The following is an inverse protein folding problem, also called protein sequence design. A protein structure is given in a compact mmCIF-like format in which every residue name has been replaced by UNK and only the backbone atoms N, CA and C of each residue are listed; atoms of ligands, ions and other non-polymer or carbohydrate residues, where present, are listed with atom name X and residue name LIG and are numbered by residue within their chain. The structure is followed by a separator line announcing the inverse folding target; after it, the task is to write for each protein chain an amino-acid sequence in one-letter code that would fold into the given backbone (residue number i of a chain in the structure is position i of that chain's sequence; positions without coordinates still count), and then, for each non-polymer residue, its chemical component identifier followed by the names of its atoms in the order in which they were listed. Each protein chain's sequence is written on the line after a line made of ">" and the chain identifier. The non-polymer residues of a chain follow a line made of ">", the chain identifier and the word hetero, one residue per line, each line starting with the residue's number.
data_IF_197588992426
#
_entry.id   IF_197588992426
#
_cell.length_a   1.000
_cell.length_b   1.000
_cell.length_c   1.000
_cell.angle_alpha   90.00
_cell.angle_beta   90.00
_cell.angle_gamma   90.00
#
_symmetry.space_group_name_H-M   'P 1'
#
loop_
_entity.id
_entity.type
_entity.pdbx_description
1 polymer ?
#
# COMPACT_ATOMS: atom_id res chain seq x y z
N UNK A 1 4.47 15.52 -0.04
CA UNK A 1 5.05 15.19 0.77
C UNK A 1 5.54 13.34 -0.12
N UNK A 2 7.17 13.25 -0.14
CA UNK A 2 6.65 11.25 -0.75
C UNK A 2 6.43 10.42 0.25
N UNK A 3 5.48 9.89 -0.15
CA UNK A 3 5.12 8.63 0.32
C UNK A 3 6.60 7.55 0.58
N UNK A 4 7.03 6.91 1.55
CA UNK A 4 8.07 5.98 1.79
C UNK A 4 7.55 4.71 2.24
N UNK A 5 8.39 3.68 2.79
CA UNK A 5 7.99 2.58 3.45
C UNK A 5 7.53 3.00 5.21
N UNK A 6 8.01 4.36 5.73
CA UNK A 6 7.55 4.19 7.14
C UNK A 6 5.91 5.35 6.73
N UNK A 7 6.11 5.50 5.79
CA UNK A 7 3.93 5.96 5.43
C UNK A 7 3.48 4.67 5.95
N UNK A 8 1.98 5.69 6.49
CA UNK A 8 0.89 4.95 6.73
C UNK A 8 0.19 4.24 5.80
N UNK A 9 -0.31 2.65 5.49
CA UNK A 9 -1.00 2.08 4.48
C UNK A 9 -2.58 3.32 4.42
N UNK A 10 -3.02 3.57 5.62
CA UNK A 10 -4.08 4.61 5.55
C UNK A 10 -3.80 6.00 5.53
N UNK A 11 -2.69 6.33 5.03
CA UNK A 11 -2.83 8.12 4.03
C UNK A 11 -2.65 7.72 2.85
N UNK A 12 -2.21 6.38 2.40
CA UNK A 12 -2.50 6.59 1.31
C UNK A 12 -4.08 6.00 0.89
N UNK A 13 -4.70 5.02 1.37
CA UNK A 13 -5.84 4.99 0.88
C UNK A 13 -6.94 5.87 1.11
N UNK A 14 -6.41 7.71 1.77
CA UNK A 14 -7.55 8.34 1.86
C UNK A 14 -7.19 9.24 0.80
N UNK A 15 -5.86 8.68 -0.12
CA UNK A 15 -5.60 9.67 -1.46
C UNK A 15 -5.91 8.65 -2.64
N UNK A 16 -6.97 9.61 -3.71
CA UNK A 16 -7.74 8.78 -5.00
C UNK A 16 -6.52 8.75 -5.85
N UNK A 17 -5.33 9.43 -5.84
CA UNK A 17 -4.46 8.81 -6.52
C UNK A 17 -4.18 7.08 -6.15
N UNK A 18 -2.92 7.55 -4.78
CA UNK A 18 -3.03 6.38 -4.35
C UNK A 18 -4.08 4.84 -3.88
N UNK A 19 -5.03 5.08 -4.25
CA UNK A 19 -6.43 4.33 -4.16
C UNK A 19 -6.17 3.51 -5.24
N UNK A 20 -6.24 4.38 -6.64
CA UNK A 20 -6.04 3.90 -8.14
C UNK A 20 -5.20 3.25 -8.79
N UNK A 21 -3.46 3.50 -7.60
CA UNK A 21 -2.83 2.59 -7.57
C UNK A 21 -2.76 1.52 -7.01
N UNK A 22 -3.20 1.67 -6.31
CA UNK A 22 -2.91 0.37 -4.94
C UNK A 22 -4.20 -0.37 -5.73
N UNK A 23 -5.52 -0.35 -6.06
CA UNK A 23 -6.23 -1.21 -6.43
C UNK A 23 -5.73 -1.82 -7.87
N UNK A 24 -5.16 -1.12 -8.51
CA UNK A 24 -3.87 -1.92 -9.98
C UNK A 24 -3.20 -3.15 -9.28
N UNK A 25 -2.36 -2.74 -8.87
CA UNK A 25 -1.38 -3.79 -7.55
C UNK A 25 -1.98 -4.93 -6.56
N UNK A 26 -2.96 -4.80 -6.21
CA UNK A 26 -3.58 -5.06 -4.92
C UNK A 26 -5.19 -4.64 -4.94
N UNK A 27 -5.73 -5.67 -6.06
CA UNK A 27 -7.32 -5.37 -6.27
C UNK A 27 -7.96 -5.61 -4.63
N UNK A 28 -8.80 -5.30 -4.66
CA UNK A 28 -9.71 -5.49 -3.52
C UNK A 28 -9.21 -5.02 -2.18
N UNK A 29 -8.10 -4.26 -2.14
CA UNK A 29 -7.48 -3.88 -0.70
C UNK A 29 -8.22 -2.90 -0.05
N UNK A 30 -9.11 -1.85 -0.58
CA UNK A 30 -10.28 -1.24 0.27
C UNK A 30 -11.06 -1.88 0.79
N UNK A 31 -11.54 -3.17 0.05
CA UNK A 31 -12.66 -4.11 0.78
C UNK A 31 -12.41 -5.36 1.33
N UNK A 32 -10.89 -5.39 1.46
CA UNK A 32 -10.25 -6.64 2.43
C UNK A 32 -10.78 -6.19 4.06
N UNK A 33 -11.40 -7.15 4.70
CA UNK A 33 -11.61 -6.81 5.68
C UNK A 33 -11.04 -6.94 7.08
N UNK A 34 -9.60 -6.80 6.38
CA UNK A 34 -8.25 -6.85 6.91
C UNK A 34 -7.56 -4.98 7.06
N UNK A 35 -8.33 -4.43 6.46
CA UNK A 35 -7.74 -3.17 5.67
C UNK A 35 -8.20 -2.12 6.79
N UNK A 36 -8.93 -2.37 8.06
CA UNK A 36 -9.09 -1.68 8.70
C UNK A 36 -8.15 -1.83 10.04
N UNK A 37 -7.30 -3.10 10.23
CA UNK A 37 -6.19 -2.89 10.88
C UNK A 37 -5.05 -2.41 9.76
N UNK A 38 -4.51 -3.07 8.66
CA UNK A 38 -3.67 -2.72 7.84
C UNK A 38 -3.62 -1.16 7.78
N UNK A 39 -4.56 -0.04 7.89
CA UNK A 39 -4.60 0.88 7.37
C UNK A 39 -3.71 1.92 8.97
N UNK A 40 -3.39 1.17 9.53
CA UNK A 40 -3.06 1.86 11.16
C UNK A 40 -1.60 1.64 11.04
N UNK A 41 -1.16 0.52 9.90
CA UNK A 41 0.37 -0.11 10.13
C UNK A 41 1.09 0.97 9.05
N UNK A 42 2.46 0.44 8.88
CA UNK A 42 3.39 1.45 7.95
C UNK A 42 3.34 0.46 6.90
N UNK A 43 4.06 0.66 5.69
CA UNK A 43 4.11 -0.02 4.68
C UNK A 43 5.26 -1.03 5.01
N UNK A 44 5.92 -0.62 5.51
CA UNK A 44 7.51 -1.70 5.96
C UNK A 44 6.11 -3.00 6.74
N UNK A 45 5.96 -2.75 7.77
CA UNK A 45 5.65 -3.61 9.03
C UNK A 45 4.42 -4.70 7.95
N UNK A 46 3.49 -4.03 7.15
CA UNK A 46 3.04 -5.03 6.05
C UNK A 46 3.84 -5.79 5.67
N UNK A 47 4.79 -5.31 4.74
CA UNK A 47 5.70 -6.08 4.27
C UNK A 47 6.19 -7.45 5.20
N UNK A 48 6.45 -7.16 6.60
CA UNK A 48 7.02 -8.33 7.58
C UNK A 48 5.85 -8.97 7.53
N UNK A 49 4.87 -8.87 7.15
CA UNK A 49 3.59 -9.53 7.53
C UNK A 49 3.82 -11.31 7.00
N UNK A 50 3.43 -12.39 7.24
CA UNK A 50 3.37 -13.78 6.02
C UNK A 50 2.39 -13.31 5.42
N UNK A 51 1.12 -12.83 5.96
CA UNK A 51 0.25 -12.27 4.31
C UNK A 51 0.56 -11.61 3.54
N UNK A 52 1.46 -10.36 3.62
CA UNK A 52 1.50 -9.50 2.43
C UNK A 52 2.46 -10.76 1.45
N UNK A 53 3.24 -11.16 2.09
CA UNK A 53 4.24 -12.74 0.82
C UNK A 53 3.15 -13.35 0.17
N UNK A 54 2.17 -14.58 0.96
CA UNK A 54 1.08 -14.59 0.61
C UNK A 54 0.16 -14.15 -0.42
N UNK A 55 0.11 -12.94 -0.79
CA UNK A 55 -0.62 -12.40 -1.72
C UNK A 55 0.62 -12.08 -2.55
N UNK A 56 1.75 -12.30 -2.46
CA UNK A 56 2.96 -11.60 -3.72
C UNK A 56 3.29 -10.27 -3.64
N UNK A 57 2.88 -9.42 -2.67
CA UNK A 57 3.57 -7.98 -2.12
C UNK A 57 4.68 -8.13 -1.64
N UNK A 58 5.78 -7.51 -2.27
CA UNK A 58 7.05 -7.45 -2.22
C UNK A 58 7.59 -6.20 -2.14
N UNK A 59 9.15 -5.47 -1.52
CA UNK A 59 9.04 -4.74 -0.89
C UNK A 59 9.35 -3.41 -2.19
N UNK A 60 10.02 -4.57 -3.34
CA UNK A 60 9.87 -4.11 -4.89
C UNK A 60 8.54 -3.51 -5.43
N UNK A 61 7.82 -4.67 -5.06
CA UNK A 61 6.88 -4.05 -5.68
C UNK A 61 5.91 -2.52 -5.09
N UNK A 62 5.87 -2.29 -3.81
CA UNK A 62 5.72 -0.99 -2.66
C UNK A 62 6.46 -0.28 -3.38
N UNK A 63 7.71 -0.44 -3.24
CA UNK A 63 8.63 0.79 -4.19
C UNK A 63 8.40 1.54 -5.38
N UNK A 64 7.82 0.31 -6.36
CA UNK A 64 7.05 0.54 -7.57
C UNK A 64 5.66 1.68 -7.67
N UNK A 65 5.06 1.10 -6.71
CA UNK A 65 3.52 1.40 -6.48
C UNK A 65 4.09 2.80 -5.68
N UNK A 66 4.57 2.99 -4.61
CA UNK A 66 5.45 4.55 -4.11
C UNK A 66 5.44 5.47 -5.07
N UNK A 67 6.88 5.33 -6.08
CA UNK A 67 7.23 6.03 -7.43
C UNK A 67 5.70 6.30 -8.35
N UNK A 68 5.06 5.44 -8.58
CA UNK A 68 4.02 5.73 -9.20
C UNK A 68 3.13 6.72 -9.30
N UNK A 69 2.60 6.59 -7.46
CA UNK A 69 1.99 7.74 -7.20
C UNK A 69 2.25 8.55 -6.89
N UNK A 70 4.07 8.94 -6.53
CA UNK A 70 4.70 10.30 -7.12
C UNK A 70 4.18 10.92 -8.59
N UNK A 71 4.44 9.64 -9.26
CA UNK A 71 4.62 10.57 -10.53
C UNK A 71 2.91 10.34 -11.53
N UNK A 72 2.03 10.27 -10.53
CA UNK A 72 0.73 10.73 -10.96
C UNK A 72 -0.01 12.01 -10.28
N UNK A 73 0.77 12.04 -8.99
CA UNK A 73 0.62 13.33 -8.61
C UNK A 73 0.85 14.67 -8.87
#
# INVERSE_FOLDING_TARGET
>A
MAYTLESKLGELLKDAVALKVLEKYAPGITTNPMIGFAKGMTLDTLLGLPQAKQYGITKDMVLKVLAEIETQK
#
